data_IF_535227531945
#
_entry.id   IF_535227531945
#
_cell.length_a   1.000
_cell.length_b   1.000
_cell.length_c   1.000
_cell.angle_alpha   90.00
_cell.angle_beta   90.00
_cell.angle_gamma   90.00
#
_symmetry.space_group_name_H-M   'P 1'
#
loop_
_entity.id
_entity.type
_entity.pdbx_description
1 polymer ?
#
# COMPACT_ATOMS: atom_id res chain seq x y z
N UNK A 1 13.93 21.35 -8.85
CA UNK A 1 13.73 20.01 -8.29
C UNK A 1 13.38 19.34 -7.06
N UNK A 2 14.09 19.90 -5.95
CA UNK A 2 13.29 19.32 -4.60
C UNK A 2 12.07 19.25 -4.61
N UNK A 3 11.44 20.52 -4.81
CA UNK A 3 9.62 20.61 -4.89
C UNK A 3 9.35 19.52 -5.88
N UNK A 4 9.60 19.39 -7.14
CA UNK A 4 9.23 18.59 -7.54
C UNK A 4 9.48 17.26 -7.56
N UNK A 5 10.46 16.49 -6.65
CA UNK A 5 10.37 14.84 -6.14
C UNK A 5 9.54 14.73 -5.13
N UNK A 6 9.47 16.08 -3.89
CA UNK A 6 8.95 16.02 -2.89
C UNK A 6 7.21 15.63 -3.61
N UNK A 7 6.52 16.52 -4.49
CA UNK A 7 5.11 16.55 -5.14
C UNK A 7 4.85 15.35 -5.39
N UNK A 8 5.98 14.76 -6.66
CA UNK A 8 5.88 13.37 -6.93
C UNK A 8 5.65 12.16 -6.13
N UNK A 9 6.61 12.16 -4.94
CA UNK A 9 6.51 11.19 -3.97
C UNK A 9 5.07 11.25 -2.91
N UNK A 10 4.95 12.57 -2.68
CA UNK A 10 3.53 12.98 -2.11
C UNK A 10 2.13 12.26 -2.86
N UNK A 11 2.36 12.70 -4.28
CA UNK A 11 1.46 12.17 -4.53
C UNK A 11 1.10 10.85 -4.70
N UNK A 12 1.95 10.00 -4.96
CA UNK A 12 2.38 8.36 -5.29
C UNK A 12 2.20 8.29 -3.73
N UNK A 13 2.15 8.25 -2.49
CA UNK A 13 1.88 7.99 -1.38
C UNK A 13 0.75 8.34 -0.75
N UNK A 14 -0.08 9.22 -0.71
CA UNK A 14 -1.32 9.69 -0.77
C UNK A 14 -2.20 8.72 -1.53
N UNK A 15 -2.04 8.44 -3.22
CA UNK A 15 -2.39 7.81 -3.85
C UNK A 15 -2.43 6.44 -3.25
N UNK A 16 -1.35 5.53 -2.62
CA UNK A 16 -1.50 4.84 -2.33
C UNK A 16 -2.16 4.41 -0.81
N UNK A 17 -2.24 5.40 0.05
CA UNK A 17 -2.76 5.68 1.59
C UNK A 17 -4.56 5.57 0.81
N UNK A 18 -4.95 6.05 0.12
CA UNK A 18 -6.39 6.13 -0.88
C UNK A 18 -6.98 4.86 -1.02
N UNK A 19 -6.04 3.86 -1.63
CA UNK A 19 -6.41 3.22 -2.22
C UNK A 19 -6.11 1.36 -1.29
N UNK A 20 -5.40 2.26 -0.24
CA UNK A 20 -5.47 0.96 0.82
C UNK A 20 -6.80 1.19 1.62
N UNK A 21 -7.64 2.15 1.82
CA UNK A 21 -8.44 2.47 2.36
C UNK A 21 -9.78 1.83 1.75
N UNK A 22 -10.02 1.39 0.51
CA UNK A 22 -11.12 0.44 0.25
C UNK A 22 -10.91 -1.49 0.68
N UNK A 23 -9.08 -1.24 0.60
CA UNK A 23 -9.39 -2.53 1.21
C UNK A 23 -9.30 -3.06 2.62
N UNK A 24 -9.32 -2.11 3.07
CA UNK A 24 -9.30 -2.29 4.91
C UNK A 24 -10.41 -2.48 5.08
N UNK A 25 -11.40 -1.69 4.34
CA UNK A 25 -13.05 -1.66 3.98
C UNK A 25 -13.51 -3.59 3.46
N UNK A 26 -13.22 -3.45 3.11
CA UNK A 26 -13.46 -5.17 2.12
C UNK A 26 -12.42 -6.31 2.90
N UNK A 27 -11.57 -6.07 3.40
CA UNK A 27 -11.21 -6.93 4.98
C UNK A 27 -11.96 -6.77 5.72
N UNK A 28 -12.67 -5.62 6.54
CA UNK A 28 -13.55 -5.83 7.98
C UNK A 28 -14.65 -6.57 6.79
N UNK A 29 -15.82 -6.16 5.89
CA UNK A 29 -16.68 -7.09 5.33
C UNK A 29 -16.60 -8.39 5.47
N UNK A 30 -15.19 -8.91 5.19
CA UNK A 30 -15.00 -10.69 4.91
C UNK A 30 -14.65 -11.00 6.61
N UNK A 31 -14.05 -10.20 7.30
CA UNK A 31 -14.50 -10.41 8.68
C UNK A 31 -15.53 -11.23 9.10
N UNK A 32 -16.43 -9.94 9.08
CA UNK A 32 -17.61 -9.87 9.29
C UNK A 32 -18.74 -10.34 8.98
N UNK A 33 -18.63 -11.43 7.60
CA UNK A 33 -19.11 -12.39 6.90
C UNK A 33 -19.52 -13.48 7.26
N UNK A 34 -18.47 -14.06 8.04
CA UNK A 34 -18.93 -15.50 9.04
C UNK A 34 -20.04 -14.94 10.05
N UNK A 35 -20.13 -13.92 11.03
CA UNK A 35 -20.79 -13.54 11.89
C UNK A 35 -22.44 -13.23 11.16
N UNK A 36 -22.35 -12.86 10.00
CA UNK A 36 -23.45 -11.98 9.65
C UNK A 36 -24.42 -13.37 9.03
N UNK A 37 -23.70 -14.56 8.20
CA UNK A 37 -23.63 -15.37 7.86
C UNK A 37 -24.49 -16.44 8.79
N UNK A 38 -23.66 -16.88 10.01
CA UNK A 38 -24.51 -18.03 10.71
C UNK A 38 -25.58 -17.08 11.62
N UNK A 39 -25.59 -15.98 11.86
CA UNK A 39 -27.02 -15.18 12.47
C UNK A 39 -28.15 -15.46 11.29
N UNK A 40 -27.78 -15.68 10.01
CA UNK A 40 -28.80 -15.55 8.72
C UNK A 40 -29.14 -17.09 9.36
N UNK A 41 -28.32 -18.06 9.24
CA UNK A 41 -28.72 -19.46 9.12
C UNK A 41 -29.37 -20.10 10.85
N UNK A 42 -28.93 -19.09 11.39
CA UNK A 42 -29.98 -19.50 12.76
C UNK A 42 -31.43 -19.17 12.69
N UNK A 43 -31.44 -18.27 11.78
CA UNK A 43 -33.21 -18.07 11.39
C UNK A 43 -34.05 -19.22 10.49
N UNK A 44 -32.99 -19.94 9.57
CA UNK A 44 -33.43 -21.12 9.09
C UNK A 44 -33.62 -22.71 10.00
N UNK A 45 -33.11 -22.62 11.11
CA UNK A 45 -33.44 -23.99 11.96
C UNK A 45 -32.48 -25.15 11.60
N UNK A 46 -32.98 -26.12 10.97
CA UNK A 46 -32.56 -27.15 10.65
C UNK A 46 -31.82 -27.07 9.19
N UNK A 47 -32.69 -26.19 8.72
CA UNK A 47 -31.88 -25.61 7.32
C UNK A 47 -30.57 -25.47 7.21
N UNK A 48 -31.03 -24.24 8.19
CA UNK A 48 -29.55 -23.63 9.15
C UNK A 48 -28.30 -24.67 9.24
N UNK A 49 -28.41 -25.14 9.78
CA UNK A 49 -27.55 -26.37 10.61
C UNK A 49 -26.66 -26.64 9.84
N UNK A 50 -27.58 -27.61 8.50
CA UNK A 50 -26.76 -28.24 7.70
C UNK A 50 -25.99 -27.15 6.73
N UNK A 51 -26.63 -25.92 6.44
CA UNK A 51 -25.92 -25.02 5.59
C UNK A 51 -24.65 -24.33 5.93
N UNK A 52 -24.81 -24.71 7.55
CA UNK A 52 -23.82 -24.23 8.58
C UNK A 52 -22.54 -25.21 8.76
N UNK A 53 -22.86 -26.12 9.03
CA UNK A 53 -21.83 -27.72 8.47
C UNK A 53 -20.94 -27.38 6.98
N UNK A 54 -21.60 -27.12 5.52
CA UNK A 54 -21.43 -27.04 4.51
C UNK A 54 -20.56 -25.82 4.37
N UNK A 55 -21.04 -25.02 5.07
CA UNK A 55 -19.77 -23.54 4.81
C UNK A 55 -18.78 -23.05 5.86
N UNK A 56 -18.54 -23.46 6.70
CA UNK A 56 -17.58 -23.45 7.88
C UNK A 56 -16.48 -22.96 7.91
N UNK A 57 -16.13 -24.27 6.51
CA UNK A 57 -14.83 -23.91 6.06
C UNK A 57 -14.64 -23.06 5.64
N UNK A 58 -15.42 -22.77 4.79
CA UNK A 58 -15.16 -21.45 3.56
C UNK A 58 -15.18 -20.23 4.53
N UNK A 59 -16.17 -19.87 4.97
CA UNK A 59 -16.09 -18.73 5.89
C UNK A 59 -15.43 -18.75 6.94
N UNK A 60 -14.50 -19.71 7.97
CA UNK A 60 -12.93 -19.46 8.39
C UNK A 60 -12.17 -18.75 7.50
N UNK A 61 -11.90 -19.57 6.41
CA UNK A 61 -11.27 -19.26 5.23
C UNK A 61 -11.06 -18.11 4.95
N UNK A 62 -12.23 -17.49 4.65
CA UNK A 62 -12.82 -16.04 4.66
C UNK A 62 -11.99 -15.00 5.69
N UNK A 63 -12.48 -15.23 6.61
CA UNK A 63 -12.50 -14.51 8.03
C UNK A 63 -10.95 -14.43 8.24
N UNK A 64 -10.06 -15.20 8.12
CA UNK A 64 -8.48 -15.69 8.47
C UNK A 64 -8.19 -14.36 7.44
N UNK A 65 -8.45 -14.76 6.37
CA UNK A 65 -7.92 -14.04 5.13
C UNK A 65 -8.03 -12.68 5.23
N UNK A 66 -9.01 -12.48 5.84
CA UNK A 66 -9.30 -11.09 6.01
C UNK A 66 -8.81 -10.29 7.13
N UNK A 67 -8.58 -10.90 8.36
CA UNK A 67 -7.86 -10.83 9.24
C UNK A 67 -6.15 -10.56 8.72
N UNK A 68 -5.78 -11.18 7.85
CA UNK A 68 -4.58 -11.17 7.32
C UNK A 68 -4.27 -10.22 6.59
N UNK A 69 -5.19 -10.19 5.69
CA UNK A 69 -5.01 -8.52 4.65
C UNK A 69 -5.38 -7.38 5.51
N UNK A 70 -6.28 -7.42 6.42
CA UNK A 70 -6.37 -6.01 7.45
C UNK A 70 -5.36 -5.97 7.99
N UNK A 71 -4.52 -6.83 8.72
CA UNK A 71 -3.39 -6.26 9.41
C UNK A 71 -2.19 -5.64 8.51
N UNK A 72 -1.63 -6.38 7.28
CA UNK A 72 -0.99 -6.66 6.38
C UNK A 72 -1.33 -4.72 6.08
N UNK A 73 -2.17 -4.26 5.71
CA UNK A 73 -3.02 -2.73 5.41
C UNK A 73 -2.69 -1.81 6.43
N UNK A 74 -2.89 -2.07 7.81
CA UNK A 74 -2.04 -1.29 9.14
C UNK A 74 -1.11 -0.89 8.73
N UNK A 75 0.09 -2.51 8.92
CA UNK A 75 1.22 -2.11 8.62
C UNK A 75 1.79 -1.02 8.04
N UNK A 76 1.18 -1.31 6.53
CA UNK A 76 1.72 -0.72 5.42
C UNK A 76 1.22 0.87 5.64
N UNK A 77 -0.27 1.03 6.20
CA UNK A 77 -0.67 2.35 6.16
C UNK A 77 0.02 2.77 7.56
N UNK A 78 0.70 2.34 7.85
CA UNK A 78 2.14 2.96 9.48
C UNK A 78 2.83 3.03 8.56
N UNK A 79 3.59 2.55 7.91
CA UNK A 79 4.77 2.95 6.91
C UNK A 79 4.85 4.22 5.94
N UNK A 80 3.79 4.16 5.39
CA UNK A 80 3.46 5.05 4.31
C UNK A 80 3.20 6.63 5.64
N UNK A 81 2.88 6.69 6.72
CA UNK A 81 2.72 7.83 7.37
C UNK A 81 4.13 8.06 8.04
N UNK A 82 5.08 7.43 8.46
CA UNK A 82 6.62 7.27 9.08
C UNK A 82 6.87 8.15 7.87
N UNK A 83 7.13 7.41 6.33
CA UNK A 83 7.37 8.09 5.33
C UNK A 83 7.33 9.00 5.52
N UNK A 84 5.98 9.58 5.21
CA UNK A 84 5.31 11.01 4.84
C UNK A 84 6.35 11.64 5.85
N UNK A 85 6.21 11.71 7.24
CA UNK A 85 6.82 12.31 7.90
C UNK A 85 8.22 12.64 7.68
N UNK A 86 9.26 11.60 7.62
CA UNK A 86 10.45 11.67 7.05
C UNK A 86 10.70 12.86 5.87
N UNK A 87 10.09 12.49 5.21
CA UNK A 87 10.07 13.08 3.87
C UNK A 87 9.57 14.54 3.86
N UNK A 88 8.72 14.72 5.14
CA UNK A 88 8.14 15.89 5.25
C UNK A 88 9.30 17.19 6.48
N UNK A 89 10.73 16.35 7.00
CA UNK A 89 11.21 16.72 7.95
C UNK A 89 12.01 17.63 7.51
N UNK A 90 12.65 18.31 8.37
CA UNK A 90 13.25 19.81 8.29
C UNK A 90 15.11 19.33 7.75
N UNK A 91 15.20 18.37 8.11
CA UNK A 91 16.69 18.19 9.07
C UNK A 91 16.82 17.34 7.49
N UNK A 92 18.04 17.37 6.72
CA UNK A 92 17.94 16.88 5.98
C UNK A 92 18.52 15.38 5.66
N UNK A 93 19.36 15.03 6.09
CA UNK A 93 19.34 13.76 7.06
C UNK A 93 18.28 12.86 7.39
N UNK A 94 17.56 13.12 7.63
CA UNK A 94 15.76 12.23 7.81
C UNK A 94 15.40 12.66 6.85
N UNK A 95 15.32 13.52 5.59
CA UNK A 95 14.54 13.67 4.57
C UNK A 95 15.92 12.36 3.22
N UNK A 96 16.76 11.73 3.72
CA UNK A 96 17.29 11.24 2.56
C UNK A 96 17.18 9.95 3.47
N UNK A 97 17.16 9.54 4.62
CA UNK A 97 16.41 7.83 4.92
C UNK A 97 14.74 7.99 4.38
N UNK A 98 14.18 8.74 4.36
CA UNK A 98 12.82 8.91 3.80
C UNK A 98 12.75 8.39 2.47
N UNK A 99 13.71 9.51 1.74
CA UNK A 99 13.78 8.90 0.51
C UNK A 99 14.43 7.56 0.25
N UNK A 100 15.17 7.36 0.47
CA UNK A 100 15.84 5.48 0.66
C UNK A 100 14.62 4.75 0.67
N UNK A 101 14.10 4.58 1.65
CA UNK A 101 13.10 3.64 2.23
C UNK A 101 11.88 4.59 0.99
N UNK A 102 11.35 4.62 0.90
CA UNK A 102 10.52 5.40 -0.35
C UNK A 102 11.16 4.51 -1.60
N UNK A 103 12.33 4.59 -2.00
CA UNK A 103 12.64 4.17 -2.98
C UNK A 103 12.65 2.32 -3.07
N UNK A 104 12.92 1.85 -1.35
CA UNK A 104 12.92 0.86 -1.96
C UNK A 104 11.33 0.00 -1.55
N UNK A 105 10.21 0.76 -1.12
CA UNK A 105 8.96 0.60 -1.10
C UNK A 105 8.64 0.45 -2.67
N UNK A 106 9.10 1.17 -3.26
CA UNK A 106 8.46 1.88 -4.59
C UNK A 106 9.32 1.00 -6.01
N UNK A 107 10.36 0.44 -5.26
CA UNK A 107 11.13 -0.77 -6.23
C UNK A 107 10.26 -2.26 -5.94
N UNK A 108 10.06 -2.43 -4.71
CA UNK A 108 9.40 -3.49 -4.02
C UNK A 108 8.05 -3.97 -4.84
N UNK A 109 6.89 -2.61 -4.50
CA UNK A 109 5.65 -2.47 -5.64
C UNK A 109 5.75 -3.05 -6.74
N UNK A 110 6.98 -2.07 -7.66
CA UNK A 110 7.36 -2.55 -9.03
C UNK A 110 7.19 -3.76 -9.31
N UNK A 111 8.38 -4.61 -8.34
CA UNK A 111 8.36 -6.20 -8.85
C UNK A 111 7.07 -6.82 -8.67
N UNK A 112 6.87 -6.35 -7.01
CA UNK A 112 5.24 -7.12 -6.92
C UNK A 112 4.72 -7.02 -8.11
N UNK A 113 3.92 -5.89 -8.77
CA UNK A 113 3.37 -5.57 -10.04
C UNK A 113 3.52 -6.21 -10.98
N UNK A 114 5.11 -6.89 -11.18
CA UNK A 114 5.42 -7.72 -12.42
C UNK A 114 5.14 -9.22 -12.44
N UNK A 115 5.32 -9.67 -10.71
CA UNK A 115 4.62 -11.17 -10.77
C UNK A 115 3.76 -11.96 -11.72
N UNK A 116 2.30 -11.09 -11.91
CA UNK A 116 1.41 -11.75 -12.89
C UNK A 116 2.06 -11.60 -13.93
N UNK A 117 3.06 -11.11 -14.76
CA UNK A 117 3.63 -11.35 -16.21
C UNK A 117 4.60 -12.76 -16.08
N UNK A 118 5.18 -12.99 -14.82
CA UNK A 118 5.65 -14.43 -14.35
C UNK A 118 4.91 -15.34 -14.61
N UNK A 119 4.02 -15.44 -13.98
CA UNK A 119 2.67 -16.20 -14.00
C UNK A 119 2.54 -16.52 -15.13
N UNK A 120 1.98 -15.42 -15.60
CA UNK A 120 1.36 -15.68 -16.91
C UNK A 120 1.97 -16.13 -18.28
N UNK A 121 3.40 -16.13 -17.97
CA UNK A 121 4.33 -16.74 -18.75
C UNK A 121 4.27 -18.53 -18.56
N UNK A 122 3.86 -18.75 -17.63
CA UNK A 122 3.97 -19.99 -16.76
C UNK A 122 2.86 -20.98 -17.15
N UNK A 123 1.50 -20.25 -17.15
CA UNK A 123 0.14 -20.76 -17.00
C UNK A 123 -0.43 -21.11 -18.66
N UNK A 124 -0.16 -21.83 -19.09
CA UNK A 124 -0.81 -21.60 -20.54
C UNK A 124 -2.82 -21.73 -21.04
N UNK A 125 -3.39 -21.09 -19.68
CA UNK A 125 -4.85 -20.64 -19.46
C UNK A 125 -4.83 -19.60 -19.64
N UNK A 126 -5.44 -19.40 -20.57
CA UNK A 126 -5.93 -17.98 -21.14
C UNK A 126 -7.43 -17.79 -20.05
N UNK A 127 -7.27 -16.96 -18.33
CA UNK A 127 -8.67 -16.87 -17.96
C UNK A 127 -8.64 -15.55 -18.25
N UNK A 128 -9.70 -14.70 -18.99
CA UNK A 128 -9.79 -13.40 -18.84
C UNK A 128 -10.06 -12.33 -18.01
N UNK A 129 -10.56 -12.99 -16.62
CA UNK A 129 -10.61 -12.51 -15.58
C UNK A 129 -9.14 -12.11 -14.98
N UNK A 130 -8.74 -13.08 -15.06
CA UNK A 130 -7.20 -13.11 -14.69
C UNK A 130 -6.18 -11.92 -15.13
N UNK A 131 -6.47 -12.08 -16.54
CA UNK A 131 -5.97 -10.65 -17.17
C UNK A 131 -6.43 -9.52 -16.29
N UNK A 132 -7.46 -9.40 -16.54
CA UNK A 132 -8.12 -8.41 -15.93
C UNK A 132 -7.77 -7.53 -14.47
N UNK A 133 -7.53 -8.53 -13.82
CA UNK A 133 -6.98 -8.49 -12.42
C UNK A 133 -5.63 -8.49 -12.70
N UNK A 134 -4.71 -9.01 -13.46
CA UNK A 134 -3.03 -8.82 -13.62
C UNK A 134 -2.73 -7.08 -14.56
N UNK A 135 -3.70 -6.40 -15.39
CA UNK A 135 -3.74 -5.75 -15.95
C UNK A 135 -3.98 -4.47 -14.85
N UNK A 136 -5.02 -4.42 -14.25
CA UNK A 136 -5.26 -3.78 -12.91
C UNK A 136 -4.23 -3.50 -11.97
N UNK A 137 -4.04 -5.02 -11.37
CA UNK A 137 -2.68 -4.82 -10.75
C UNK A 137 -1.23 -4.38 -11.26
N UNK A 138 -1.17 -4.00 -12.45
CA UNK A 138 0.19 -3.44 -13.49
C UNK A 138 0.05 -2.04 -13.03
N UNK A 139 -1.31 -1.30 -13.72
CA UNK A 139 -1.70 -0.03 -13.33
C UNK A 139 -1.81 0.41 -11.92
N UNK A 140 -2.52 -0.26 -11.09
CA UNK A 140 -2.59 0.50 -9.80
C UNK A 140 -1.17 0.14 -9.12
N UNK A 141 -0.86 -0.39 -9.00
CA UNK A 141 0.73 -0.88 -7.69
C UNK A 141 1.36 -0.58 -8.86
N UNK A 142 2.09 -0.88 -10.09
CA UNK A 142 2.98 -0.44 -10.94
C UNK A 142 3.19 1.09 -10.72
N UNK A 143 2.49 1.35 -11.79
CA UNK A 143 2.38 3.19 -12.02
C UNK A 143 2.73 3.79 -10.48
N UNK A 144 2.27 3.50 -9.69
CA UNK A 144 2.29 4.01 -7.87
C UNK A 144 3.83 3.40 -7.52
N UNK A 145 4.10 2.87 -7.67
CA UNK A 145 5.40 2.28 -7.69
C UNK A 145 6.25 2.79 -8.76
N UNK A 146 6.00 3.22 -9.21
CA UNK A 146 6.87 3.70 -10.28
C UNK A 146 7.44 4.97 -10.00
N UNK A 147 5.70 5.73 -9.97
CA UNK A 147 5.83 7.59 -9.58
C UNK A 147 7.37 7.57 -8.18
N UNK A 148 6.71 6.77 -7.08
CA UNK A 148 7.53 6.32 -5.92
C UNK A 148 8.90 6.62 -5.73
N UNK A 149 9.22 5.68 -7.07
CA UNK A 149 10.39 5.34 -7.48
C UNK A 149 11.37 6.40 -8.17
N UNK A 150 10.59 7.36 -9.08
CA UNK A 150 10.92 8.71 -9.59
C UNK A 150 11.25 9.45 -8.56
N UNK A 151 10.00 10.02 -7.94
CA UNK A 151 10.16 10.71 -7.20
C UNK A 151 11.20 10.73 -6.27
N UNK A 152 11.27 9.40 -5.44
CA UNK A 152 12.40 9.03 -4.49
C UNK A 152 13.94 9.64 -5.23
N UNK A 153 14.09 8.76 -6.48
CA UNK A 153 15.52 8.80 -7.01
C UNK A 153 15.52 10.54 -6.96
N UNK A 154 14.90 11.37 -7.66
CA UNK A 154 14.82 12.97 -7.59
C UNK A 154 15.46 13.76 -6.58
N UNK A 155 14.52 12.87 -5.32
CA UNK A 155 14.46 13.25 -3.82
C UNK A 155 16.02 12.93 -3.42
N UNK A 156 17.04 12.13 -4.20
CA UNK A 156 17.69 11.44 -2.96
C UNK A 156 19.18 12.51 -3.67
N UNK A 157 18.93 12.90 -5.27
CA UNK A 157 19.78 13.46 -5.92
C UNK A 157 19.75 15.03 -5.28
N UNK A 158 18.24 15.25 -5.11
CA UNK A 158 17.89 16.88 -4.63
C UNK A 158 18.10 17.14 -3.35
N UNK A 159 17.91 16.20 -2.23
CA UNK A 159 17.96 16.18 -1.21
C UNK A 159 19.32 16.93 -0.40
N UNK A 160 18.72 18.09 0.11
CA UNK A 160 20.11 19.07 0.23
C UNK A 160 21.12 18.89 1.09
N UNK A 161 21.84 18.87 0.50
CA UNK A 161 23.04 19.80 0.37
C UNK A 161 22.60 21.21 0.57
N UNK A 162 21.77 21.21 1.08
CA UNK A 162 21.28 22.89 1.98
C UNK A 162 21.87 22.60 3.24
N UNK A 163 22.97 23.41 3.05
CA UNK A 163 24.06 24.25 4.02
C UNK A 163 22.79 25.32 4.63
N UNK A 164 22.85 25.03 5.62
CA UNK A 164 21.52 25.73 6.74
C UNK A 164 22.23 27.16 6.09
N UNK A 165 21.71 27.70 5.24
CA UNK A 165 21.84 29.09 4.42
C UNK A 165 21.01 29.74 5.55
N UNK A 166 20.50 29.59 6.76
CA UNK A 166 20.10 30.49 7.60
C UNK A 166 20.01 30.42 8.97
N UNK A 167 20.99 29.95 9.90
CA UNK A 167 21.86 30.06 10.69
C UNK A 167 23.34 30.64 10.75
N UNK A 168 23.35 31.80 9.82
CA UNK A 168 24.72 32.54 9.93
C UNK A 168 24.00 34.29 9.97
N UNK A 169 22.76 34.48 10.28
CA UNK A 169 22.81 35.59 10.64
C UNK A 169 23.48 35.86 12.20
N UNK A 170 24.98 36.02 11.98
CA UNK A 170 25.92 36.58 12.84
C UNK A 170 25.35 37.96 13.56
N UNK A 171 24.60 38.27 14.44
CA UNK A 171 24.87 39.44 14.29
C UNK A 171 25.87 40.68 14.92
N UNK A 172 25.59 41.54 13.77
CA UNK A 172 26.21 42.51 13.39
C UNK A 172 25.64 43.52 14.43
N UNK A 173 26.21 43.13 15.65
CA UNK A 173 25.60 44.44 16.84
C UNK A 173 26.47 45.25 16.04
N UNK A 174 25.65 46.67 15.76
CA UNK A 174 26.00 47.77 15.72
C UNK A 174 26.21 48.57 16.98
#
# INVERSE_FOLDING_TARGET
MIRFSKTLSHVSIYLLLATLMPVMVFSIIMISLKDLVNKGYELLNRLGEWLTQVSESGLSTINSIGWTVLIICLIAYGALIFNLVLINSRKSYKQRIGYFLALGMGIGLFIVSLLPIIIFNSTHKQDPVLNLLLGLLIVFIGLNGGLLTVGSIFGLISAKTSVDTYEDKKKVAK
#
